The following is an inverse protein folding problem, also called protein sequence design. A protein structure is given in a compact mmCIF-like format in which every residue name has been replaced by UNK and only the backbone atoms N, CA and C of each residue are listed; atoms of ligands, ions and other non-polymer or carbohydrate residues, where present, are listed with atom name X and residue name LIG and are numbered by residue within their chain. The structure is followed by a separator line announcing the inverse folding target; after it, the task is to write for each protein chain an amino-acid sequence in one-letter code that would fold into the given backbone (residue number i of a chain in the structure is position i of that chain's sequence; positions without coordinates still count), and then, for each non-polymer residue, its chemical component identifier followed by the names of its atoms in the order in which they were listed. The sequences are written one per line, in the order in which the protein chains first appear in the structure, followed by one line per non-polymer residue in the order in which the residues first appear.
data_IF_685924852633
#
_entry.id   IF_685924852633
#
_cell.length_a   1.000
_cell.length_b   1.000
_cell.length_c   1.000
_cell.angle_alpha   90.00
_cell.angle_beta   90.00
_cell.angle_gamma   90.00
#
_symmetry.space_group_name_H-M   'P 1'
#
loop_
_entity.id
_entity.type
_entity.pdbx_description
1 polymer ?
#
# COMPACT_ATOMS: atom_id res chain seq x y z
N UNK A 1 -25.59 -6.83 -25.22
CA UNK A 1 -24.07 -6.44 -24.47
C UNK A 1 -22.64 -6.54 -24.61
N UNK A 2 -22.30 -5.83 -24.83
CA UNK A 2 -20.74 -5.43 -25.59
C UNK A 2 -20.32 -6.15 -24.17
N UNK A 3 -19.67 -7.43 -24.21
CA UNK A 3 -18.39 -7.76 -23.91
C UNK A 3 -17.35 -6.93 -23.75
N UNK A 4 -16.45 -6.21 -22.64
CA UNK A 4 -15.59 -5.79 -22.44
C UNK A 4 -14.56 -6.49 -22.03
N UNK A 5 -13.96 -7.48 -22.76
CA UNK A 5 -12.74 -8.27 -22.81
C UNK A 5 -11.52 -7.18 -22.64
N UNK A 6 -11.27 -6.73 -21.51
CA UNK A 6 -9.82 -6.17 -21.24
C UNK A 6 -9.25 -7.28 -20.73
N UNK A 7 -8.52 -7.59 -21.24
CA UNK A 7 -7.07 -8.27 -21.47
C UNK A 7 -6.97 -8.04 -20.11
N UNK A 8 -7.17 -8.44 -18.36
CA UNK A 8 -6.32 -7.72 -17.48
C UNK A 8 -4.99 -8.18 -17.39
N UNK A 9 -3.83 -7.23 -17.85
CA UNK A 9 -2.71 -6.90 -17.93
C UNK A 9 -2.64 -8.15 -16.41
N UNK A 10 -1.96 -8.81 -16.22
CA UNK A 10 -1.62 -9.66 -15.26
C UNK A 10 -0.81 -8.68 -13.78
N UNK A 11 -1.02 -8.53 -13.10
CA UNK A 11 -0.40 -7.48 -11.81
C UNK A 11 0.28 -8.52 -10.80
N UNK A 12 1.53 -7.95 -11.19
CA UNK A 12 2.24 -8.70 -10.21
C UNK A 12 2.37 -7.61 -8.68
N UNK A 13 2.84 -8.85 -7.74
CA UNK A 13 3.28 -8.00 -6.11
C UNK A 13 3.90 -9.40 -6.15
N UNK A 14 4.58 -8.50 -4.57
CA UNK A 14 6.00 -9.48 -4.18
C UNK A 14 5.56 -10.48 -2.91
N UNK A 15 5.84 -11.51 -2.67
CA UNK A 15 5.89 -12.16 -1.16
C UNK A 15 7.14 -11.62 -0.37
N UNK A 16 6.18 -12.54 1.02
CA UNK A 16 7.11 -11.68 2.06
C UNK A 16 8.68 -12.02 1.91
N UNK A 17 9.00 -13.24 1.14
CA UNK A 17 9.83 -13.91 1.15
C UNK A 17 10.91 -12.83 0.41
N UNK A 18 10.37 -12.41 -0.91
CA UNK A 18 10.76 -11.42 -2.13
C UNK A 18 10.95 -9.66 -1.30
N UNK A 19 9.98 -9.77 -0.53
CA UNK A 19 10.09 -8.04 0.10
C UNK A 19 11.53 -8.19 0.99
N UNK A 20 11.65 -9.89 1.87
CA UNK A 20 13.04 -9.69 2.61
C UNK A 20 13.97 -9.72 1.82
N UNK A 21 14.27 -10.54 0.47
CA UNK A 21 14.93 -10.40 -0.51
C UNK A 21 15.72 -8.93 -1.10
N UNK A 22 14.14 -8.26 -1.69
CA UNK A 22 14.54 -6.85 -2.25
C UNK A 22 15.01 -5.85 -1.07
N UNK A 23 14.47 -5.96 0.21
CA UNK A 23 15.04 -4.65 1.41
C UNK A 23 17.12 -5.47 1.94
N UNK A 24 17.11 -6.52 1.48
CA UNK A 24 18.40 -6.53 1.77
C UNK A 24 19.44 -5.80 0.36
N UNK A 25 18.48 -6.11 -0.33
CA UNK A 25 19.43 -5.75 -1.76
C UNK A 25 19.83 -4.25 -1.78
N UNK A 26 18.22 -3.60 -1.51
CA UNK A 26 18.30 -2.33 -1.03
C UNK A 26 19.30 -1.60 0.12
N UNK A 27 19.47 -2.37 0.70
CA UNK A 27 20.43 -2.00 1.84
C UNK A 27 21.83 -2.00 2.06
N UNK A 28 22.34 -2.44 0.37
CA UNK A 28 23.91 -2.41 -0.08
C UNK A 28 24.27 -0.85 0.03
N UNK A 29 24.77 -0.58 0.78
CA UNK A 29 25.56 1.02 0.12
C UNK A 29 24.68 2.29 0.33
N UNK A 30 23.31 1.98 0.28
CA UNK A 30 22.60 3.15 0.11
C UNK A 30 21.16 2.88 1.80
N UNK A 31 21.40 4.16 1.99
CA UNK A 31 20.62 4.94 2.73
C UNK A 31 19.37 5.77 2.67
N UNK A 32 18.74 5.84 1.25
CA UNK A 32 17.46 6.55 1.15
C UNK A 32 17.07 5.02 0.29
N UNK A 33 17.11 4.82 -0.62
CA UNK A 33 16.86 3.09 -1.25
C UNK A 33 15.76 2.79 -0.52
N UNK A 34 16.61 2.04 0.59
CA UNK A 34 15.85 1.31 1.59
C UNK A 34 14.38 2.18 2.28
N UNK A 35 14.32 3.37 2.82
CA UNK A 35 13.92 3.84 2.98
C UNK A 35 12.36 4.16 2.12
N UNK A 36 12.47 4.68 0.80
CA UNK A 36 11.99 5.13 0.23
C UNK A 36 10.93 3.64 -0.32
N UNK A 37 11.18 2.65 -0.50
CA UNK A 37 10.79 1.07 -0.66
C UNK A 37 9.92 0.91 0.73
N UNK A 38 10.88 1.27 1.35
CA UNK A 38 9.90 1.08 3.41
C UNK A 38 8.42 1.60 3.46
N UNK A 39 8.64 2.89 2.80
CA UNK A 39 7.57 4.28 2.68
C UNK A 39 6.34 3.68 1.48
N UNK A 40 7.11 3.22 0.42
CA UNK A 40 5.70 2.61 -0.29
C UNK A 40 5.46 1.14 -0.01
N UNK A 41 6.07 0.05 0.65
CA UNK A 41 5.64 -1.10 0.96
C UNK A 41 4.68 -0.40 2.20
N UNK A 42 4.91 0.58 3.01
CA UNK A 42 3.90 0.66 4.19
C UNK A 42 2.46 1.58 3.84
N UNK A 43 2.38 2.11 3.04
CA UNK A 43 1.22 3.48 2.32
C UNK A 43 1.05 3.24 0.98
N UNK A 44 1.14 2.36 0.10
CA UNK A 44 0.60 2.28 -0.90
C UNK A 44 1.53 2.89 -2.33
N UNK A 45 2.04 4.02 -1.85
CA UNK A 45 2.51 5.30 -2.24
C UNK A 45 3.25 4.42 -3.76
N UNK A 46 2.85 5.74 -4.61
CA UNK A 46 3.77 5.37 -6.28
C UNK A 46 4.99 6.03 -6.00
N UNK A 47 6.12 5.08 -6.44
CA UNK A 47 7.88 5.68 -6.37
C UNK A 47 7.75 6.89 -6.08
N UNK A 48 7.06 7.60 -7.36
CA UNK A 48 7.61 8.85 -7.67
C UNK A 48 6.97 10.28 -6.05
N UNK A 49 5.74 9.42 -5.79
CA UNK A 49 5.25 10.25 -4.66
C UNK A 49 6.22 10.57 -3.24
N UNK A 50 6.85 8.75 -3.18
CA UNK A 50 7.85 8.62 -2.33
C UNK A 50 9.44 8.87 -2.17
N UNK A 51 9.53 9.31 -3.36
CA UNK A 51 10.93 9.52 -4.09
C UNK A 51 10.52 11.04 -3.91
N UNK A 52 9.93 11.55 -4.22
CA UNK A 52 9.87 12.92 -4.03
C UNK A 52 8.79 13.70 -2.82
N UNK A 53 9.05 12.68 -1.60
CA UNK A 53 8.30 13.03 -0.03
C UNK A 53 9.41 14.43 0.68
N UNK A 54 8.84 15.39 0.54
CA UNK A 54 9.34 16.47 1.30
C UNK A 54 8.96 16.42 2.79
N UNK A 55 9.94 17.44 3.29
CA UNK A 55 9.49 17.78 4.78
C UNK A 55 8.11 17.90 5.64
N UNK A 56 8.12 19.01 4.55
CA UNK A 56 6.33 19.30 4.92
C UNK A 56 5.05 18.58 5.07
N UNK A 57 5.13 17.43 4.29
CA UNK A 57 4.20 16.33 3.86
C UNK A 57 4.24 15.23 4.99
N UNK A 58 5.13 15.22 6.09
CA UNK A 58 5.66 14.57 6.90
C UNK A 58 4.82 14.81 8.75
N UNK A 59 3.50 14.51 9.25
CA UNK A 59 3.27 14.95 10.41
C UNK A 59 3.31 13.58 11.16
N UNK A 60 3.14 13.82 12.57
CA UNK A 60 3.22 12.69 13.64
C UNK A 60 2.81 11.73 13.20
N UNK A 61 3.23 10.34 12.70
CA UNK A 61 2.65 8.93 12.24
C UNK A 61 2.50 9.26 10.87
N UNK A 62 2.29 9.93 10.34
CA UNK A 62 1.45 10.23 9.00
C UNK A 62 2.14 11.08 8.09
N UNK A 63 1.99 10.21 7.11
CA UNK A 63 2.49 10.76 5.63
C UNK A 63 1.31 11.55 4.89
N UNK A 64 1.56 13.16 4.06
CA UNK A 64 0.12 13.64 3.48
C UNK A 64 1.17 13.37 1.49
N UNK A 65 0.26 12.54 1.05
CA UNK A 65 0.52 12.56 -0.52
C UNK A 65 -0.57 13.85 -1.14
N UNK A 66 0.42 15.09 -1.64
CA UNK A 66 -0.56 15.52 -2.59
C UNK A 66 0.04 15.69 -3.88
N UNK A 67 -0.69 16.54 -4.56
CA UNK A 67 -0.92 16.59 -5.79
C UNK A 67 -0.29 15.33 -7.00
N UNK A 68 -1.23 14.18 -6.86
CA UNK A 68 -1.81 12.90 -7.56
C UNK A 68 -2.31 13.11 -8.82
N UNK A 69 -1.89 12.44 -9.47
CA UNK A 69 -2.14 12.33 -11.20
C UNK A 69 -3.99 12.82 -11.47
N UNK A 70 -4.96 13.44 -10.20
CA UNK A 70 -6.43 13.28 -9.77
C UNK A 70 -6.22 14.44 -8.75
N UNK A 71 -5.48 15.49 -8.63
CA UNK A 71 -5.59 16.40 -7.56
C UNK A 71 -6.06 16.02 -6.25
N UNK A 72 -6.46 14.93 -5.60
CA UNK A 72 -6.93 14.87 -4.33
C UNK A 72 -5.63 14.62 -3.75
N UNK A 73 -5.41 15.16 -2.47
CA UNK A 73 -4.56 14.70 -1.50
C UNK A 73 -4.87 13.42 -0.72
N UNK A 74 -4.41 13.24 0.20
CA UNK A 74 -4.70 12.15 1.04
C UNK A 74 -3.49 11.52 1.77
N UNK A 75 -3.97 10.87 3.02
CA UNK A 75 -3.13 11.00 4.59
C UNK A 75 -2.92 9.66 4.41
N UNK A 76 -1.90 9.15 4.73
CA UNK A 76 -1.62 7.50 5.55
C UNK A 76 -1.06 7.50 6.51
N UNK A 77 -2.03 6.77 7.79
CA UNK A 77 -0.87 6.39 8.60
C UNK A 77 0.50 5.62 8.43
N UNK A 78 1.21 6.17 9.64
CA UNK A 78 2.44 4.97 9.42
C UNK A 78 2.96 4.69 10.77
N UNK A 79 4.03 3.53 10.64
CA UNK A 79 4.30 3.34 12.07
C UNK A 79 5.03 4.27 12.76
N UNK A 80 5.76 4.20 14.12
CA UNK A 80 5.99 5.23 14.45
C UNK A 80 8.05 5.12 14.43
N UNK A 81 7.80 3.53 14.41
CA UNK A 81 9.35 3.23 13.89
C UNK A 81 9.85 4.02 12.21
N UNK A 82 8.81 3.93 11.57
CA UNK A 82 9.08 4.31 10.21
C UNK A 82 8.84 6.54 10.51
N UNK A 83 7.91 6.84 10.92
CA UNK A 83 8.58 8.41 11.07
C UNK A 83 9.28 8.61 11.36
N UNK A 84 9.89 7.80 12.91
CA UNK A 84 11.14 8.50 13.31
C UNK A 84 12.36 8.52 12.35
N UNK A 85 12.36 7.35 11.60
CA UNK A 85 13.68 7.54 10.56
C UNK A 85 13.23 8.75 9.71
N UNK A 86 12.16 8.66 9.15
CA UNK A 86 12.15 10.09 8.21
C UNK A 86 11.84 11.13 8.84
N UNK A 87 11.96 11.60 9.75
CA UNK A 87 12.13 12.69 10.74
C UNK A 87 13.30 13.26 11.00
N UNK A 88 14.57 12.15 10.91
CA UNK A 88 16.14 12.58 10.87
C UNK A 88 16.69 12.90 9.91
N UNK A 89 16.24 12.65 8.56
CA UNK A 89 16.49 13.25 7.24
C UNK A 89 16.76 14.92 7.26
N UNK A 90 17.10 14.79 5.70
CA UNK A 90 17.15 16.57 5.59
C UNK A 90 15.65 17.20 5.81
N UNK A 91 15.78 18.91 5.33
CA UNK A 91 14.47 19.71 6.20
C UNK A 91 13.55 19.87 4.80
N UNK A 92 14.63 20.08 3.55
CA UNK A 92 13.36 19.94 2.66
C UNK A 92 13.02 18.73 1.93
N UNK A 93 13.68 17.90 0.74
CA UNK A 93 13.74 17.11 -0.12
C UNK A 93 14.15 16.20 1.00
N UNK A 94 13.71 14.91 1.30
CA UNK A 94 13.79 13.74 2.42
C UNK A 94 15.08 12.89 1.56
N UNK A 95 14.87 12.63 0.44
CA UNK A 95 15.74 11.62 -0.81
C UNK A 95 16.01 12.19 -1.62
N UNK A 96 17.22 11.72 -1.98
CA UNK A 96 17.84 11.79 -3.42
C UNK A 96 17.31 10.56 -4.22
N UNK A 97 17.56 10.99 -5.56
CA UNK A 97 16.98 10.22 -7.06
C UNK A 97 17.13 8.38 -6.65
N UNK A 98 16.76 7.57 -6.45
CA UNK A 98 17.44 6.61 -6.24
C UNK A 98 16.30 5.46 -7.13
N UNK A 99 15.53 6.11 -8.30
CA UNK A 99 14.95 4.83 -9.15
C UNK A 99 15.39 4.09 -10.22
N UNK A 100 17.18 4.25 -10.28
CA UNK A 100 17.84 3.83 -11.33
C UNK A 100 18.71 2.57 -10.17
N UNK A 101 19.04 3.16 -8.94
CA UNK A 101 19.70 2.26 -7.85
C UNK A 101 18.45 1.28 -7.45
N UNK A 102 16.96 1.33 -6.80
CA UNK A 102 16.31 0.60 -7.25
C UNK A 102 16.13 -0.41 -8.47
N UNK A 103 16.28 0.20 -9.61
CA UNK A 103 16.09 -0.86 -10.77
C UNK A 103 17.78 -1.78 -10.30
N UNK A 104 18.73 -1.48 -10.38
CA UNK A 104 19.48 -2.15 -10.05
C UNK A 104 19.47 -2.94 -8.94
N UNK A 105 18.97 -2.74 -8.01
CA UNK A 105 18.85 -3.46 -6.90
C UNK A 105 18.23 -4.58 -6.95
N UNK A 106 16.98 -4.64 -8.13
CA UNK A 106 16.37 -5.34 -8.40
C UNK A 106 16.90 -6.53 -9.34
N UNK A 107 17.79 -5.97 -9.97
CA UNK A 107 18.67 -6.84 -11.21
C UNK A 107 19.44 -8.12 -9.99
N UNK A 108 19.72 -7.44 -8.64
CA UNK A 108 20.61 -8.07 -8.01
C UNK A 108 19.54 -9.38 -7.09
N UNK A 109 18.39 -9.42 -7.48
CA UNK A 109 17.23 -10.36 -7.26
C UNK A 109 17.28 -11.89 -7.66
N UNK A 110 16.49 -12.70 -7.09
CA UNK A 110 15.48 -13.87 -8.25
C UNK A 110 13.99 -12.86 -8.73
N UNK A 111 13.72 -11.44 -7.96
CA UNK A 111 12.11 -11.23 -8.76
C UNK A 111 12.23 -10.93 -10.00
N UNK A 112 11.25 -11.82 -10.62
CA UNK A 112 10.85 -11.24 -12.18
C UNK A 112 9.81 -10.51 -12.23
N UNK A 113 9.73 -9.23 -12.93
CA UNK A 113 8.50 -8.20 -13.00
C UNK A 113 8.36 -8.70 -14.19
N UNK A 114 6.89 -8.05 -14.39
CA UNK A 114 6.37 -8.30 -16.03
C UNK A 114 7.01 -6.64 -16.84
N UNK A 115 6.50 -6.59 -17.74
CA UNK A 115 7.32 -5.33 -18.19
C UNK A 115 6.18 -3.91 -17.74
N UNK A 116 6.83 -2.92 -17.39
CA UNK A 116 6.32 -1.85 -16.94
C UNK A 116 5.76 -1.70 -15.75
N UNK A 117 6.10 -3.07 -14.71
CA UNK A 117 5.29 -2.64 -13.46
C UNK A 117 6.08 -2.34 -12.48
N UNK A 118 7.36 -1.61 -12.77
CA UNK A 118 8.25 -1.76 -11.87
C UNK A 118 8.24 -0.48 -10.75
N UNK A 119 7.38 0.57 -11.64
CA UNK A 119 7.15 1.64 -10.61
C UNK A 119 5.49 1.50 -9.75
N UNK A 120 5.07 0.56 -9.81
CA UNK A 120 3.91 -0.12 -8.78
C UNK A 120 4.09 -1.22 -8.70
N UNK A 121 4.97 -2.06 -8.45
CA UNK A 121 5.22 -3.16 -7.97
C UNK A 121 4.96 -3.06 -6.13
N UNK A 122 5.72 -1.79 -5.76
CA UNK A 122 5.43 -2.33 -4.24
C UNK A 122 4.18 -1.73 -4.02
N UNK A 123 3.69 -1.08 -4.82
CA UNK A 123 2.16 -0.47 -4.32
C UNK A 123 1.43 -2.06 -4.40
N UNK A 124 1.50 -2.38 -5.70
CA UNK A 124 0.48 -3.53 -5.70
C UNK A 124 0.86 -4.73 -5.03
N UNK A 125 2.20 -5.28 -3.88
CA UNK A 125 2.22 -5.57 -3.08
C UNK A 125 1.74 -4.72 -1.60
N UNK A 126 2.28 -3.83 -1.60
CA UNK A 126 0.80 -3.33 -0.23
C UNK A 126 -0.76 -3.65 -0.36
N UNK A 127 -0.90 -3.36 -1.74
CA UNK A 127 -2.46 -3.77 -2.12
C UNK A 127 -2.95 -5.02 -1.33
N UNK A 128 -2.13 -5.86 -2.19
CA UNK A 128 -2.39 -7.34 -1.95
C UNK A 128 -2.66 -7.84 -0.76
N UNK A 129 -1.10 -7.49 0.64
CA UNK A 129 -1.16 -8.13 1.37
C UNK A 129 -2.02 -7.25 2.22
N UNK A 130 -2.71 -5.94 1.63
CA UNK A 130 -3.52 -5.35 2.54
C UNK A 130 -5.02 -5.99 2.51
N UNK A 131 -5.36 -6.43 1.61
CA UNK A 131 -6.24 -7.15 0.87
C UNK A 131 -6.15 -8.95 1.58
N UNK A 132 -5.09 -9.55 1.33
CA UNK A 132 -4.99 -10.86 2.37
C UNK A 132 -4.92 -10.88 3.76
N UNK A 133 -4.84 -9.88 3.83
CA UNK A 133 -5.08 -9.55 6.13
C UNK A 133 -6.41 -9.08 6.14
N UNK A 134 -7.46 -9.45 5.35
CA UNK A 134 -8.49 -9.42 5.76
C UNK A 134 -8.81 -7.80 5.70
N UNK A 135 -7.86 -6.27 4.79
CA UNK A 135 -8.39 -5.08 5.12
C UNK A 135 -9.63 -4.95 4.02
N UNK A 136 -10.46 -3.70 4.86
CA UNK A 136 -11.54 -3.19 3.78
C UNK A 136 -11.27 -2.64 2.67
N UNK A 137 -11.94 -2.94 1.88
CA UNK A 137 -11.66 -2.76 0.18
C UNK A 137 -11.77 -1.13 0.27
N UNK A 138 -12.84 -0.24 0.99
CA UNK A 138 -13.23 0.97 0.94
C UNK A 138 -12.13 1.79 1.40
N UNK A 139 -11.62 1.40 3.13
CA UNK A 139 -10.36 1.78 3.07
C UNK A 139 -9.02 1.83 2.47
N UNK A 140 -9.04 0.61 2.07
CA UNK A 140 -7.79 0.60 0.56
C UNK A 140 -7.95 1.86 -0.30
N UNK A 141 -9.31 2.07 -1.12
CA UNK A 141 -9.48 2.57 -1.98
C UNK A 141 -9.40 4.14 -1.58
N UNK A 142 -9.68 4.39 -0.40
CA UNK A 142 -8.91 5.64 -0.07
C UNK A 142 -7.60 5.74 0.15
N UNK A 143 -6.47 4.61 0.64
CA UNK A 143 -5.30 5.07 0.84
C UNK A 143 -4.67 5.28 0.06
N UNK A 144 -4.87 4.28 -1.46
CA UNK A 144 -4.33 4.08 -2.56
C UNK A 144 -4.94 5.38 -3.52
N UNK A 145 -5.80 6.13 -3.06
CA UNK A 145 -6.53 7.27 -3.47
C UNK A 145 -6.68 7.23 -4.74
N UNK A 146 -7.71 5.35 -5.12
CA UNK A 146 -8.45 5.78 -6.18
C UNK A 146 -9.69 6.08 -6.46
N UNK A 147 -9.93 7.29 -7.62
CA UNK A 147 -11.16 7.41 -8.12
C UNK A 147 -12.28 6.49 -7.83
N UNK A 148 -11.92 6.11 -8.66
CA UNK A 148 -13.11 5.01 -9.29
C UNK A 148 -12.53 3.31 -8.60
N UNK A 149 -13.81 2.83 -7.55
CA UNK A 149 -13.76 1.80 -6.70
C UNK A 149 -13.20 0.31 -7.89
N UNK A 150 -13.51 0.61 -8.59
CA UNK A 150 -13.33 -0.33 -9.78
C UNK A 150 -11.63 -0.47 -10.33
N UNK A 151 -10.71 0.16 -10.01
CA UNK A 151 -9.57 0.06 -9.61
C UNK A 151 -8.76 -0.75 -8.67
N UNK A 152 -9.66 -0.10 -7.47
CA UNK A 152 -9.31 -1.23 -6.29
C UNK A 152 -10.00 -2.75 -6.30
N UNK A 153 -11.00 -2.65 -6.75
CA UNK A 153 -11.79 -4.00 -7.21
C UNK A 153 -10.86 -4.70 -7.33
N UNK A 154 -9.36 -4.68 -8.36
CA UNK A 154 -8.86 -5.76 -8.84
C UNK A 154 -8.06 -6.61 -7.92
N UNK A 155 -7.63 -6.10 -6.50
CA UNK A 155 -7.63 -6.88 -5.50
C UNK A 155 -8.80 -7.44 -4.62
N UNK A 156 -9.68 -7.62 -5.04
CA UNK A 156 -10.71 -8.14 -3.94
C UNK A 156 -11.11 -9.42 -4.17
N UNK A 157 -10.60 -10.01 -5.18
CA UNK A 157 -10.26 -11.75 -5.14
C UNK A 157 -9.15 -12.52 -3.97
N UNK A 158 -8.23 -11.10 -3.46
CA UNK A 158 -7.41 -11.71 -2.16
C UNK A 158 -8.09 -11.53 -0.80
N UNK A 159 -8.96 -10.85 -0.74
CA UNK A 159 -9.35 -10.67 0.51
C UNK A 159 -10.13 -12.19 1.07
N UNK A 160 -9.80 -13.21 2.05
CA UNK A 160 -10.03 -13.76 2.91
C UNK A 160 -11.59 -14.20 2.52
N UNK A 161 -12.28 -14.98 2.34
CA UNK A 161 -13.98 -15.02 2.18
C UNK A 161 -14.55 -15.46 4.09
N UNK A 162 -15.23 -14.52 4.20
CA UNK A 162 -15.90 -14.56 5.62
C UNK A 162 -17.80 -14.32 5.30
N UNK A 163 -17.88 -15.23 4.43
CA UNK A 163 -19.48 -15.31 4.42
C UNK A 163 -20.44 -15.72 5.99
N UNK A 164 -19.42 -16.63 6.84
CA UNK A 164 -19.81 -16.84 8.26
C UNK A 164 -20.36 -15.41 8.99
N UNK A 165 -19.42 -14.27 8.55
CA UNK A 165 -19.47 -13.40 9.82
C UNK A 165 -21.00 -12.37 9.39
N UNK A 166 -21.65 -13.05 8.47
CA UNK A 166 -23.48 -12.82 8.12
C UNK A 166 -24.24 -13.28 9.15
N UNK A 167 -23.66 -14.09 9.76
CA UNK A 167 -24.29 -14.35 11.29
C UNK A 167 -24.01 -13.85 12.21
N UNK A 168 -22.97 -13.48 12.50
CA UNK A 168 -22.48 -12.44 13.89
C UNK A 168 -23.04 -11.09 13.42
N UNK A 169 -23.17 -10.53 12.17
CA UNK A 169 -22.99 -9.35 11.82
C UNK A 169 -24.55 -8.81 11.52
N UNK A 170 -25.58 -9.58 11.40
CA UNK A 170 -27.11 -9.20 11.13
C UNK A 170 -27.64 -8.87 12.01
N UNK A 171 -28.80 -7.67 11.71
CA UNK A 171 -29.18 -7.08 13.02
C UNK A 171 -30.02 -8.24 14.07
N UNK A 172 -30.45 -9.25 14.11
CA UNK A 172 -31.20 -10.43 14.86
C UNK A 172 -30.03 -10.91 16.25
N UNK A 173 -29.02 -11.11 15.45
CA UNK A 173 -27.51 -11.67 16.05
C UNK A 173 -27.04 -10.31 17.08
N UNK A 174 -26.86 -8.86 17.04
CA UNK A 174 -26.75 -7.73 17.67
C UNK A 174 -27.44 -6.48 18.07
N UNK A 175 -29.01 -7.30 18.10
CA UNK A 175 -30.17 -6.95 19.48
C UNK A 175 -29.37 -7.34 20.69
N UNK A 176 -29.38 -6.02 21.99
CA UNK A 176 -29.61 -6.11 22.98
C UNK A 176 -30.41 -7.50 23.68
N UNK A 177 -30.22 -8.36 24.09
CA UNK A 177 -30.44 -9.10 24.68
C UNK A 177 -31.08 -8.16 25.63
N UNK A 178 -32.86 -8.19 25.73
CA UNK A 178 -33.63 -7.40 26.32
C UNK A 178 -33.42 -8.63 27.90
N UNK A 179 -32.76 -7.89 29.08
CA UNK A 179 -33.22 -8.60 30.50
C UNK A 179 -34.27 -8.15 30.34
N UNK A 180 -34.77 -9.86 30.87
CA UNK A 180 -35.71 -10.20 31.81
C UNK A 180 -36.70 -8.99 32.50
N UNK A 181 -37.59 -8.12 31.91
CA UNK A 181 -38.47 -7.32 32.59
C UNK A 181 -39.20 -8.27 33.82
N UNK A 182 -38.59 -7.68 34.73
CA UNK A 182 -39.25 -8.44 36.08
C UNK A 182 -40.87 -8.61 36.43
N UNK A 183 -40.55 -10.29 36.49
CA UNK A 183 -41.86 -10.71 37.48
C UNK A 183 -41.53 -11.01 38.72
#
# INVERSE_FOLDING_TARGET
MRKFTVAEKEMAWLTHAQITELLAACSKGDTDLPLVVEVCLSTGARWREAENLTRSQITPHKITFIRTKGKKNRSVPISKALYKKLITLGDDRLFSECYFRFMAALENTSIQLPKGQLTHVLRHTFAAHFMMSGGNILVLQRILGHHDIKITMRYAHLAPEHLETALQFNPLATMPSGDKVAA
#
